data_IF_185809856373
#
_entry.id   IF_185809856373
#
_cell.length_a   1.000
_cell.length_b   1.000
_cell.length_c   1.000
_cell.angle_alpha   90.00
_cell.angle_beta   90.00
_cell.angle_gamma   90.00
#
_symmetry.space_group_name_H-M   'P 1'
#
loop_
_entity.id
_entity.type
_entity.pdbx_description
1 polymer ?
#
# COMPACT_ATOMS: atom_id res chain seq x y z
N UNK A 1 30.09 49.00 -41.06
CA UNK A 1 29.52 49.51 -39.86
C UNK A 1 27.73 48.63 -39.92
N UNK A 2 27.11 48.15 -39.08
CA UNK A 2 25.74 47.41 -38.72
C UNK A 2 25.66 46.30 -39.35
N UNK A 3 26.01 45.50 -39.15
CA UNK A 3 25.32 43.76 -39.27
C UNK A 3 24.74 43.73 -38.00
N UNK A 4 23.75 43.70 -37.73
CA UNK A 4 22.64 43.45 -36.83
C UNK A 4 21.68 42.69 -37.64
N UNK A 5 20.37 42.03 -37.45
CA UNK A 5 19.48 41.84 -37.73
C UNK A 5 19.78 40.16 -38.89
N UNK A 6 20.20 39.13 -38.19
CA UNK A 6 19.77 38.01 -37.90
C UNK A 6 19.51 36.62 -36.79
N UNK A 7 19.43 36.85 -35.50
CA UNK A 7 18.99 36.43 -34.72
C UNK A 7 17.43 36.29 -34.55
N UNK A 8 16.82 35.80 -35.69
CA UNK A 8 15.64 35.40 -35.33
C UNK A 8 15.94 34.24 -34.81
N UNK A 9 14.25 33.79 -34.11
CA UNK A 9 13.71 32.52 -33.37
C UNK A 9 14.77 31.70 -32.72
N UNK A 10 15.21 32.42 -31.26
CA UNK A 10 15.28 31.26 -29.94
C UNK A 10 15.04 31.62 -29.08
N UNK A 11 13.69 32.32 -29.38
CA UNK A 11 12.29 32.74 -28.69
C UNK A 11 11.28 31.57 -29.10
N UNK A 12 10.43 30.62 -28.07
CA UNK A 12 9.81 29.58 -28.21
C UNK A 12 9.86 28.76 -28.40
N UNK A 13 11.05 27.79 -27.57
CA UNK A 13 10.83 26.40 -27.57
C UNK A 13 11.12 25.89 -25.63
N UNK A 14 10.19 27.07 -25.02
CA UNK A 14 10.21 26.04 -23.62
C UNK A 14 8.70 26.47 -22.99
N UNK A 15 8.42 25.11 -23.78
CA UNK A 15 7.11 24.72 -23.78
C UNK A 15 6.79 23.92 -21.88
N UNK A 16 6.64 25.12 -21.41
CA UNK A 16 5.73 24.87 -19.74
C UNK A 16 5.90 23.43 -18.94
N UNK A 17 7.21 23.08 -18.77
CA UNK A 17 7.11 23.00 -17.12
C UNK A 17 6.32 23.44 -16.33
N UNK A 18 5.48 23.00 -15.81
CA UNK A 18 4.46 23.58 -14.59
C UNK A 18 5.27 24.57 -13.92
N UNK A 19 4.85 25.54 -13.38
CA UNK A 19 5.27 26.50 -12.60
C UNK A 19 5.90 25.62 -10.64
N UNK A 20 7.42 25.65 -10.85
CA UNK A 20 8.09 24.94 -9.91
C UNK A 20 7.23 25.16 -8.63
N UNK A 21 7.30 24.38 -7.60
CA UNK A 21 6.98 24.47 -6.55
C UNK A 21 7.43 25.57 -5.49
N UNK A 22 7.22 26.41 -4.75
CA UNK A 22 7.48 27.65 -4.18
C UNK A 22 8.42 27.26 -3.03
N UNK A 23 9.53 27.77 -2.81
CA UNK A 23 10.55 27.08 -1.57
C UNK A 23 9.51 27.48 -0.11
N UNK A 24 8.92 28.48 -0.04
CA UNK A 24 7.79 28.75 1.49
C UNK A 24 6.86 27.71 1.46
N UNK A 25 6.05 27.29 0.50
CA UNK A 25 5.06 26.12 0.59
C UNK A 25 6.27 25.12 0.52
N UNK A 26 6.73 24.61 0.06
CA UNK A 26 8.04 23.36 0.76
C UNK A 26 8.27 23.44 2.07
N UNK A 27 8.53 24.81 2.73
CA UNK A 27 8.77 24.58 3.80
C UNK A 27 7.72 24.41 4.72
N UNK A 28 6.87 25.03 4.25
CA UNK A 28 4.90 24.36 5.05
C UNK A 28 4.97 23.24 4.84
N UNK A 29 4.83 22.87 3.95
CA UNK A 29 4.88 20.96 4.15
C UNK A 29 6.06 20.52 4.34
N UNK A 30 7.00 20.47 4.75
CA UNK A 30 8.20 20.73 5.56
C UNK A 30 8.17 20.09 6.81
N UNK A 31 7.45 21.55 7.46
CA UNK A 31 7.17 21.67 8.79
C UNK A 31 5.96 20.88 9.23
N UNK A 32 4.59 20.89 8.40
CA UNK A 32 3.93 20.00 8.66
C UNK A 32 4.00 18.58 9.13
N UNK A 33 4.65 17.86 7.86
CA UNK A 33 5.13 16.57 7.69
C UNK A 33 6.26 16.46 9.25
N UNK A 34 6.85 17.01 9.67
CA UNK A 34 7.76 16.71 10.62
C UNK A 34 6.97 16.73 12.24
N UNK A 35 6.06 17.77 12.62
CA UNK A 35 5.29 18.19 13.80
C UNK A 35 4.09 16.95 13.42
N UNK A 36 3.70 16.24 12.04
CA UNK A 36 2.35 15.15 12.16
C UNK A 36 3.32 13.80 12.81
N UNK A 37 4.72 13.78 11.93
CA UNK A 37 5.46 12.39 12.66
C UNK A 37 5.82 12.25 14.17
N UNK A 38 6.26 13.34 14.75
CA UNK A 38 6.38 13.77 15.72
C UNK A 38 5.46 13.32 16.81
N UNK A 39 4.21 13.28 16.75
CA UNK A 39 2.62 13.47 17.01
C UNK A 39 2.93 12.07 16.87
N UNK A 40 2.59 11.24 16.03
CA UNK A 40 2.77 9.68 15.96
C UNK A 40 3.44 9.01 16.39
N UNK A 41 4.69 9.49 16.15
CA UNK A 41 5.66 8.58 17.14
C UNK A 41 5.44 8.79 18.81
N UNK A 42 5.22 9.87 19.06
CA UNK A 42 4.71 9.95 21.12
C UNK A 42 3.80 9.06 21.09
N UNK A 43 3.16 8.93 20.40
CA UNK A 43 1.67 8.22 20.44
C UNK A 43 2.07 6.37 20.45
N UNK A 44 3.12 6.04 20.00
CA UNK A 44 3.51 4.69 19.47
C UNK A 44 3.93 4.72 20.58
N UNK A 45 4.92 5.54 21.39
CA UNK A 45 6.11 5.00 22.30
C UNK A 45 5.14 5.00 23.50
N UNK A 46 3.63 5.74 23.86
CA UNK A 46 2.94 5.48 24.52
C UNK A 46 2.16 4.63 24.78
N UNK A 47 1.31 3.97 23.84
CA UNK A 47 0.71 2.44 23.87
C UNK A 47 1.05 1.82 23.65
N UNK A 48 2.71 1.73 22.96
CA UNK A 48 3.18 0.31 22.51
C UNK A 48 4.26 -0.37 23.06
N UNK A 49 5.25 1.10 23.66
CA UNK A 49 6.51 1.08 23.77
C UNK A 49 7.62 0.93 22.91
N UNK A 50 6.90 1.54 21.72
CA UNK A 50 8.15 1.42 20.51
C UNK A 50 8.52 2.96 20.19
N UNK A 51 9.87 3.08 20.47
CA UNK A 51 10.69 4.54 20.02
C UNK A 51 11.24 4.32 19.25
N UNK A 52 10.57 5.50 18.49
CA UNK A 52 11.47 5.82 17.14
C UNK A 52 12.50 7.20 16.93
N UNK A 53 13.59 6.42 16.41
CA UNK A 53 14.67 7.35 16.37
C UNK A 53 14.77 7.81 14.99
N UNK A 54 13.83 8.85 14.52
CA UNK A 54 14.48 9.25 13.04
C UNK A 54 14.23 10.62 13.05
N UNK A 55 15.38 11.27 12.17
CA UNK A 55 15.77 12.50 11.85
C UNK A 55 14.69 13.27 11.14
N UNK A 56 14.11 14.56 11.68
CA UNK A 56 13.42 15.49 10.69
C UNK A 56 13.74 15.55 8.88
N UNK A 57 12.60 14.92 8.37
CA UNK A 57 12.36 15.22 6.74
C UNK A 57 12.93 16.50 6.58
N UNK A 58 13.80 16.44 5.38
CA UNK A 58 14.58 17.73 4.39
C UNK A 58 13.61 17.56 3.26
N UNK A 59 12.89 18.78 2.80
CA UNK A 59 12.14 18.42 1.73
C UNK A 59 12.45 19.10 0.26
N UNK A 60 12.59 19.69 -0.33
CA UNK A 60 12.62 19.86 -1.60
C UNK A 60 12.10 19.65 -2.78
N UNK A 61 11.61 21.09 -3.90
CA UNK A 61 10.75 20.85 -4.77
C UNK A 61 11.41 19.37 -5.99
N UNK A 62 10.93 19.24 -6.42
CA UNK A 62 11.17 18.42 -7.55
C UNK A 62 10.33 18.30 -8.64
N UNK A 63 10.40 19.60 -9.67
CA UNK A 63 9.47 20.14 -10.56
C UNK A 63 8.05 20.55 -9.93
N UNK A 64 6.93 19.59 -10.58
CA UNK A 64 5.39 20.29 -9.96
C UNK A 64 5.66 18.98 -8.15
N UNK A 65 6.45 18.21 -8.13
CA UNK A 65 7.11 17.04 -6.84
C UNK A 65 7.23 17.97 -5.44
N UNK A 66 7.18 17.89 -4.18
CA UNK A 66 7.53 18.01 -3.17
C UNK A 66 8.86 16.65 -2.92
N UNK A 67 9.79 16.17 -3.26
CA UNK A 67 10.47 15.07 -2.34
C UNK A 67 10.96 15.15 -0.75
N UNK A 68 10.56 15.03 0.16
CA UNK A 68 11.09 14.95 1.53
C UNK A 68 11.79 13.48 1.29
N UNK A 69 12.81 13.62 2.10
CA UNK A 69 13.70 12.26 3.29
C UNK A 69 14.36 12.76 4.27
N UNK A 70 14.30 11.26 4.61
CA UNK A 70 14.77 11.43 6.06
C UNK A 70 15.70 9.99 5.92
N UNK A 71 17.01 10.19 6.64
CA UNK A 71 17.63 9.02 6.73
C UNK A 71 18.35 8.21 8.18
N UNK A 72 18.84 6.83 8.32
CA UNK A 72 19.50 6.51 9.43
C UNK A 72 18.35 6.61 10.47
N UNK A 73 17.26 5.60 9.95
CA UNK A 73 16.04 5.18 11.73
C UNK A 73 16.59 3.97 12.00
N UNK A 74 16.00 4.02 12.89
CA UNK A 74 16.02 3.11 14.07
C UNK A 74 14.65 2.96 14.98
N UNK A 75 14.36 1.50 14.70
CA UNK A 75 12.83 1.32 15.75
C UNK A 75 13.45 0.57 16.97
N UNK A 76 13.23 0.87 17.78
CA UNK A 76 13.40 -0.15 19.15
C UNK A 76 11.73 -0.24 20.00
N UNK A 77 12.51 -1.59 20.37
CA UNK A 77 11.10 -1.79 21.34
C UNK A 77 11.72 -1.92 22.93
N UNK A 78 10.90 -1.46 23.98
CA UNK A 78 11.22 -1.64 25.54
C UNK A 78 10.44 -2.31 26.11
N UNK A 79 10.51 -3.47 26.57
CA UNK A 79 9.80 -4.38 27.41
C UNK A 79 10.25 -3.20 28.86
N UNK A 80 8.88 -4.39 29.90
CA UNK A 80 8.97 -3.55 31.10
C UNK A 80 9.78 -4.20 31.84
N UNK A 81 11.07 -4.15 32.57
CA UNK A 81 11.84 -4.19 33.52
C UNK A 81 13.53 -4.69 32.36
N UNK A 82 13.54 -4.27 31.17
CA UNK A 82 14.64 -5.36 30.15
C UNK A 82 14.92 -3.72 29.92
N UNK A 83 16.49 -3.73 28.90
CA UNK A 83 17.02 -2.64 28.23
C UNK A 83 16.50 -3.01 27.19
N UNK A 84 16.10 -1.73 26.39
CA UNK A 84 16.05 -1.30 25.08
C UNK A 84 16.84 -1.89 24.00
N UNK A 85 15.93 -2.67 23.32
CA UNK A 85 16.88 -2.81 22.22
C UNK A 85 16.22 -2.75 20.62
N UNK A 86 17.36 -2.82 19.41
CA UNK A 86 16.78 -2.23 18.49
C UNK A 86 15.84 -3.36 17.84
N UNK A 87 14.78 -3.21 16.99
CA UNK A 87 14.07 -4.23 16.52
C UNK A 87 14.74 -4.04 14.47
N UNK A 88 14.36 -3.08 14.17
CA UNK A 88 14.55 -2.60 12.71
C UNK A 88 15.63 -1.53 12.76
N UNK A 89 16.29 -1.53 11.52
CA UNK A 89 17.15 -0.24 10.78
C UNK A 89 16.27 0.24 9.70
N UNK A 90 16.35 1.27 9.52
CA UNK A 90 16.15 1.64 7.74
C UNK A 90 17.12 2.67 7.28
N UNK A 91 17.74 2.67 6.46
CA UNK A 91 18.42 3.51 5.78
C UNK A 91 18.49 4.51 5.14
N UNK A 92 16.81 4.81 4.45
CA UNK A 92 16.60 6.03 4.46
C UNK A 92 14.96 6.15 4.10
N UNK A 93 14.19 6.92 4.00
CA UNK A 93 12.38 7.17 4.00
C UNK A 93 12.46 7.89 3.36
N UNK A 94 11.99 7.93 1.51
CA UNK A 94 11.93 9.06 0.73
C UNK A 94 10.08 9.21 0.58
N UNK A 95 9.47 10.45 0.21
CA UNK A 95 8.10 10.42 0.43
C UNK A 95 8.10 11.70 -0.45
N UNK A 96 7.47 11.26 -1.49
CA UNK A 96 7.51 12.16 -3.18
C UNK A 96 5.85 12.72 -3.17
N UNK A 97 5.26 13.17 -3.48
CA UNK A 97 4.08 13.85 -3.46
C UNK A 97 3.66 15.12 -4.44
N UNK A 98 2.80 15.01 -5.45
CA UNK A 98 2.33 16.28 -6.02
C UNK A 98 0.86 16.48 -5.86
N UNK A 99 0.07 16.15 -4.75
CA UNK A 99 -0.80 16.92 -3.85
C UNK A 99 -0.49 17.95 -2.93
N UNK A 100 -0.44 19.12 -3.79
CA UNK A 100 0.28 20.29 -3.20
C UNK A 100 -1.20 21.50 -3.44
N UNK A 101 -1.83 22.25 -2.02
CA UNK A 101 -2.83 22.98 -2.51
C UNK A 101 -1.97 24.47 -2.31
N UNK A 102 -1.93 25.15 -4.00
CA UNK A 102 -1.54 26.51 -3.94
C UNK A 102 -1.85 26.88 -3.86
N UNK A 103 -3.37 26.87 -3.60
CA UNK A 103 -4.32 28.11 -3.44
C UNK A 103 -4.40 29.46 -2.27
N UNK A 104 -4.87 30.46 -2.23
CA UNK A 104 -5.08 31.02 -1.07
C UNK A 104 -5.17 30.63 0.22
N UNK A 105 -4.90 31.18 1.25
CA UNK A 105 -4.64 30.90 2.59
C UNK A 105 -6.13 31.46 3.40
N UNK A 106 -7.16 30.09 2.98
CA UNK A 106 -8.46 31.15 3.07
C UNK A 106 -9.57 30.46 4.03
N UNK A 107 -8.45 30.06 5.60
CA UNK A 107 -8.61 28.77 6.85
C UNK A 107 -9.25 27.59 6.21
N UNK A 108 -10.70 27.10 6.60
CA UNK A 108 -11.17 26.10 6.38
C UNK A 108 -12.31 26.15 4.65
N UNK A 109 -11.76 25.32 3.88
CA UNK A 109 -12.17 24.79 2.89
C UNK A 109 -13.07 23.56 2.76
N UNK A 110 -14.26 23.23 1.56
CA UNK A 110 -14.81 22.28 1.18
C UNK A 110 -13.52 21.20 0.74
N UNK A 111 -13.76 20.13 0.97
CA UNK A 111 -13.02 18.88 0.33
C UNK A 111 -13.30 18.99 -1.17
N UNK A 112 -14.11 19.19 -1.86
CA UNK A 112 -14.70 19.36 -3.24
C UNK A 112 -13.73 20.37 -3.77
N UNK A 113 -13.62 22.20 -2.73
CA UNK A 113 -12.85 22.98 -3.59
C UNK A 113 -11.71 22.56 -3.47
N UNK A 114 -11.06 21.55 -2.52
CA UNK A 114 -9.89 20.97 -2.23
C UNK A 114 -9.20 20.07 -3.52
N UNK A 115 -9.79 19.21 -3.95
CA UNK A 115 -9.43 17.91 -4.63
C UNK A 115 -9.88 19.33 -5.74
N UNK A 116 -11.02 20.50 -6.55
CA UNK A 116 -10.83 20.83 -7.91
C UNK A 116 -9.71 21.81 -7.85
N UNK A 117 -9.28 22.24 -6.76
CA UNK A 117 -8.03 23.68 -7.03
C UNK A 117 -6.71 22.56 -7.10
N UNK A 118 -6.59 20.97 -6.54
CA UNK A 118 -5.68 20.12 -6.68
C UNK A 118 -5.51 19.94 -8.26
N UNK A 119 -6.46 19.77 -9.01
CA UNK A 119 -6.77 19.42 -10.42
C UNK A 119 -7.31 20.22 -11.20
N UNK A 120 -7.06 21.29 -10.83
CA UNK A 120 -6.45 22.75 -12.22
C UNK A 120 -5.37 22.62 -12.83
N UNK A 121 -4.47 21.96 -11.94
CA UNK A 121 -2.89 21.80 -12.31
C UNK A 121 -2.38 20.35 -12.74
N UNK A 122 -3.35 19.60 -12.28
CA UNK A 122 -2.73 17.76 -12.73
C UNK A 122 -3.48 17.36 -12.90
N UNK A 123 -3.60 16.27 -14.31
CA UNK A 123 -4.81 15.33 -14.80
C UNK A 123 -4.84 14.00 -13.50
N UNK A 124 -3.74 14.36 -12.70
CA UNK A 124 -3.13 13.35 -11.82
C UNK A 124 -2.48 13.25 -10.27
N UNK A 125 -2.90 12.61 -9.30
CA UNK A 125 -2.32 13.64 -8.22
C UNK A 125 -1.46 11.77 -7.69
N UNK A 126 -0.61 11.62 -7.63
CA UNK A 126 0.57 10.75 -7.29
C UNK A 126 1.33 11.15 -5.68
N UNK A 127 1.33 9.97 -4.70
CA UNK A 127 2.17 9.89 -3.53
C UNK A 127 3.35 8.89 -3.57
N UNK A 128 4.37 8.47 -3.46
CA UNK A 128 5.09 7.53 -2.92
C UNK A 128 5.59 7.17 -1.71
N UNK A 129 6.13 6.44 -1.02
CA UNK A 129 6.55 6.32 -0.15
C UNK A 129 7.46 5.10 -0.43
N UNK A 130 9.22 5.29 -0.07
CA UNK A 130 10.18 4.73 -0.51
C UNK A 130 11.00 3.95 0.91
N UNK A 131 10.64 3.25 1.40
CA UNK A 131 11.05 2.66 2.63
C UNK A 131 12.44 1.71 2.33
N UNK A 132 13.51 2.04 2.26
CA UNK A 132 14.88 1.56 1.65
C UNK A 132 15.70 1.16 2.72
N UNK A 133 16.04 -0.30 2.44
CA UNK A 133 17.30 -0.47 3.33
C UNK A 133 16.62 -0.98 5.01
N UNK A 134 15.27 -2.00 5.08
CA UNK A 134 14.75 -2.44 6.27
C UNK A 134 15.61 -3.13 6.23
N UNK A 135 16.39 -3.88 7.72
CA UNK A 135 16.73 -5.27 8.18
C UNK A 135 16.82 -4.69 9.62
N UNK A 136 16.33 -5.96 9.74
CA UNK A 136 16.27 -6.63 11.72
C UNK A 136 17.59 -6.83 12.00
N UNK A 137 17.51 -6.02 13.33
CA UNK A 137 18.82 -5.83 14.45
C UNK A 137 19.27 -7.32 14.32
N UNK A 138 20.59 -7.38 14.82
CA UNK A 138 21.43 -8.91 14.94
C UNK A 138 20.59 -9.16 16.37
N UNK A 139 20.51 -8.69 17.29
CA UNK A 139 19.96 -8.52 18.58
C UNK A 139 18.68 -9.26 18.56
N UNK A 140 17.82 -9.53 17.22
CA UNK A 140 16.47 -9.62 17.59
C UNK A 140 16.53 -11.09 16.51
N UNK A 141 17.39 -11.19 15.24
CA UNK A 141 18.20 -12.72 14.98
C UNK A 141 18.51 -13.49 15.85
N UNK A 142 18.79 -13.29 16.75
CA UNK A 142 19.87 -14.13 17.70
C UNK A 142 18.76 -14.38 18.93
N UNK A 143 17.41 -13.48 19.33
CA UNK A 143 17.03 -13.93 20.29
C UNK A 143 15.34 -14.35 20.00
N UNK A 144 14.65 -13.92 18.90
CA UNK A 144 13.81 -14.76 18.44
C UNK A 144 13.67 -16.07 18.52
N UNK A 145 14.96 -16.85 19.01
CA UNK A 145 14.77 -18.49 18.67
C UNK A 145 14.29 -19.11 17.54
N UNK A 146 14.99 -18.22 16.60
CA UNK A 146 14.08 -18.80 15.20
C UNK A 146 15.19 -19.93 14.84
N UNK A 147 16.22 -19.90 15.21
CA UNK A 147 17.25 -20.69 15.50
C UNK A 147 16.66 -21.95 15.99
N UNK A 148 15.93 -21.61 17.02
CA UNK A 148 15.66 -22.99 18.04
C UNK A 148 13.93 -23.62 17.60
N UNK A 149 14.13 -23.04 16.30
CA UNK A 149 12.34 -23.68 16.35
C UNK A 149 12.78 -24.49 15.57
N UNK A 150 12.35 -25.89 15.97
CA UNK A 150 12.78 -27.53 15.47
C UNK A 150 11.90 -27.38 14.21
N UNK A 151 13.30 -27.08 12.87
CA UNK A 151 12.82 -27.46 11.68
C UNK A 151 13.49 -28.64 11.26
N UNK A 152 12.65 -29.67 10.66
CA UNK A 152 12.88 -31.06 10.99
C UNK A 152 14.01 -31.03 9.54
N UNK A 153 13.31 -29.82 8.52
CA UNK A 153 14.08 -29.92 7.29
C UNK A 153 15.52 -28.78 7.47
N UNK A 154 16.95 -29.32 7.71
CA UNK A 154 17.91 -28.09 7.15
C UNK A 154 18.17 -27.45 6.25
N UNK A 155 17.23 -27.39 5.47
CA UNK A 155 17.11 -26.79 3.87
C UNK A 155 16.32 -25.91 4.33
N UNK A 156 15.33 -25.67 4.62
CA UNK A 156 14.01 -24.93 4.87
C UNK A 156 14.56 -23.97 6.29
N UNK A 157 15.53 -24.58 7.37
CA UNK A 157 16.33 -23.62 8.53
C UNK A 157 16.86 -23.10 7.43
N UNK A 158 17.68 -22.92 7.05
CA UNK A 158 18.90 -21.95 6.52
C UNK A 158 17.97 -21.46 5.48
N UNK A 159 16.82 -21.34 4.37
CA UNK A 159 16.37 -20.11 3.57
C UNK A 159 15.67 -19.03 4.78
N UNK A 160 15.26 -20.04 5.92
CA UNK A 160 14.35 -18.88 6.95
C UNK A 160 15.48 -17.91 7.53
N UNK A 161 16.86 -18.60 7.57
CA UNK A 161 17.51 -17.78 8.31
C UNK A 161 18.53 -16.85 7.22
N UNK A 162 18.63 -16.98 6.17
CA UNK A 162 18.84 -16.17 4.80
C UNK A 162 18.09 -15.32 5.01
N UNK A 163 16.76 -15.12 5.13
CA UNK A 163 15.03 -14.34 4.68
C UNK A 163 15.42 -13.50 5.28
N UNK A 164 15.52 -13.89 6.82
CA UNK A 164 15.90 -13.11 8.25
C UNK A 164 16.83 -11.76 8.08
N UNK A 165 18.26 -12.33 7.83
CA UNK A 165 19.22 -11.28 7.57
C UNK A 165 19.78 -10.48 6.34
N UNK A 166 18.67 -10.78 5.73
CA UNK A 166 18.65 -9.99 4.27
C UNK A 166 18.00 -8.43 4.38
N UNK A 167 18.19 -7.70 3.65
CA UNK A 167 17.99 -6.12 3.35
C UNK A 167 16.47 -6.22 2.14
N UNK A 168 15.82 -5.31 3.05
CA UNK A 168 14.69 -5.47 2.52
C UNK A 168 14.13 -4.01 1.95
N UNK A 169 13.31 -3.54 1.33
CA UNK A 169 13.23 -2.19 0.66
C UNK A 169 11.05 -2.23 0.40
N UNK A 170 10.60 -1.19 0.89
CA UNK A 170 8.89 -0.95 0.87
C UNK A 170 9.00 -0.09 -0.42
N UNK A 171 8.27 -0.64 -1.41
CA UNK A 171 7.68 0.69 -2.18
C UNK A 171 6.33 1.11 -1.90
N UNK A 172 5.65 2.34 -1.51
CA UNK A 172 4.19 2.15 -1.89
C UNK A 172 4.11 3.32 -2.86
N UNK A 173 3.00 3.13 -3.90
CA UNK A 173 2.69 4.55 -4.96
C UNK A 173 1.03 4.50 -4.64
N UNK A 174 0.61 5.74 -4.85
CA UNK A 174 -0.83 5.60 -4.85
C UNK A 174 -1.33 6.93 -5.70
N UNK A 175 -2.18 6.94 -6.45
CA UNK A 175 -2.45 7.14 -7.71
C UNK A 175 -4.36 7.94 -7.54
N UNK A 176 -4.42 9.39 -7.26
CA UNK A 176 -5.49 10.07 -7.45
C UNK A 176 -5.41 10.66 -8.65
N UNK A 177 -7.29 9.87 -9.06
CA UNK A 177 -7.78 10.92 -10.74
C UNK A 177 -9.16 10.97 -10.00
N UNK A 178 -9.67 12.43 -10.85
CA UNK A 178 -11.15 12.63 -10.61
C UNK A 178 -11.82 12.47 -12.23
N UNK A 179 -13.09 11.70 -12.10
CA UNK A 179 -13.78 11.29 -13.48
C UNK A 179 -14.99 11.64 -12.46
N UNK A 180 -16.18 12.15 -13.44
CA UNK A 180 -17.61 12.52 -13.12
C UNK A 180 -17.57 12.65 -11.15
N UNK A 181 -17.07 13.68 -10.77
CA UNK A 181 -17.26 13.87 -9.49
C UNK A 181 -16.81 12.56 -8.56
N UNK A 182 -16.35 11.55 -8.75
CA UNK A 182 -15.61 10.35 -7.85
C UNK A 182 -14.31 10.70 -8.04
N UNK A 183 -13.64 10.26 -6.98
CA UNK A 183 -12.22 9.86 -6.92
C UNK A 183 -12.13 8.45 -7.20
N UNK A 184 -10.44 8.01 -8.19
CA UNK A 184 -10.30 6.56 -8.25
C UNK A 184 -8.59 7.05 -7.94
N UNK A 185 -8.78 5.71 -6.64
CA UNK A 185 -7.74 5.69 -6.29
C UNK A 185 -7.07 4.33 -6.71
N UNK A 186 -5.98 4.52 -7.73
CA UNK A 186 -5.37 3.47 -7.91
C UNK A 186 -3.37 2.81 -7.06
N UNK A 187 -3.63 1.91 -6.19
CA UNK A 187 -2.83 1.80 -5.25
C UNK A 187 -1.75 0.84 -5.76
N UNK A 188 -0.47 0.55 -5.02
CA UNK A 188 0.74 -0.43 -5.44
C UNK A 188 1.48 -0.35 -3.96
N UNK A 189 1.94 -1.28 -3.79
CA UNK A 189 3.04 -1.69 -2.67
C UNK A 189 3.61 -2.49 -2.86
N UNK A 190 4.88 -2.66 -3.22
CA UNK A 190 6.52 -4.00 -3.18
C UNK A 190 6.77 -3.82 -2.71
N UNK A 191 7.21 -5.12 -1.83
CA UNK A 191 8.10 -5.44 -0.75
C UNK A 191 8.72 -6.12 -1.48
N UNK A 192 10.12 -6.02 -0.89
CA UNK A 192 11.01 -6.93 -2.17
C UNK A 192 12.60 -7.00 -0.86
N UNK A 193 13.08 -7.75 -1.46
CA UNK A 193 14.45 -8.09 -0.30
C UNK A 193 16.09 -7.26 -1.78
N UNK A 194 16.76 -7.03 -1.64
CA UNK A 194 17.53 -6.32 -2.19
C UNK A 194 18.08 -7.66 -3.33
N UNK A 195 17.91 -8.75 -3.15
CA UNK A 195 18.62 -9.79 -4.01
C UNK A 195 17.26 -10.22 -4.82
N UNK A 196 16.35 -9.79 -4.53
CA UNK A 196 14.98 -9.91 -5.45
C UNK A 196 14.81 -11.51 -5.33
N UNK A 197 15.37 -12.35 -4.35
CA UNK A 197 14.51 -14.13 -3.77
C UNK A 197 13.13 -13.89 -3.28
N UNK A 198 12.44 -12.92 -2.79
CA UNK A 198 11.51 -12.67 -2.44
C UNK A 198 11.02 -10.90 -2.94
N UNK A 199 10.17 -10.91 -3.62
CA UNK A 199 9.16 -10.00 -4.31
C UNK A 199 7.74 -10.25 -3.80
N UNK A 200 7.02 -9.41 -3.01
CA UNK A 200 5.78 -9.06 -2.77
C UNK A 200 5.06 -7.99 -3.46
N UNK A 201 4.17 -8.00 -4.05
CA UNK A 201 3.69 -6.50 -5.00
C UNK A 201 1.86 -7.35 -4.32
N UNK A 202 1.10 -5.75 -3.65
CA UNK A 202 -0.08 -5.82 -3.53
C UNK A 202 -0.48 -4.66 -4.46
N UNK A 203 -1.59 -5.02 -5.10
CA UNK A 203 -2.12 -3.42 -5.96
C UNK A 203 -3.74 -3.55 -5.94
N UNK A 204 -4.33 -2.34 -6.64
CA UNK A 204 -5.79 -2.20 -6.97
C UNK A 204 -6.42 -0.95 -7.12
N UNK A 205 -7.67 -0.86 -7.16
CA UNK A 205 -8.65 0.63 -7.68
C UNK A 205 -9.60 0.26 -6.12
N UNK A 206 -9.66 1.66 -6.34
CA UNK A 206 -11.00 1.89 -5.24
C UNK A 206 -11.01 3.26 -6.12
N UNK A 207 -12.83 3.42 -5.55
CA UNK A 207 -13.33 4.32 -5.38
C UNK A 207 -14.23 4.77 -4.49
N UNK A 208 -13.83 6.31 -4.55
CA UNK A 208 -14.67 7.25 -3.77
C UNK A 208 -15.84 7.92 -4.71
N UNK A 209 -17.35 7.21 -4.27
CA UNK A 209 -18.37 7.85 -4.97
C UNK A 209 -18.88 9.35 -4.55
N UNK A 210 -19.53 10.07 -5.53
CA UNK A 210 -20.15 11.50 -5.06
C UNK A 210 -20.63 11.25 -4.07
N UNK A 211 -21.39 10.70 -3.49
CA UNK A 211 -21.95 10.55 -2.25
C UNK A 211 -21.22 11.12 -0.88
N UNK A 212 -19.51 9.91 -1.24
CA UNK A 212 -18.93 10.02 -0.25
C UNK A 212 -18.35 11.69 0.11
N UNK A 213 -17.98 12.44 -0.96
CA UNK A 213 -18.34 14.28 -1.01
C UNK A 213 -18.81 14.51 0.17
N UNK A 214 -20.27 14.06 0.05
CA UNK A 214 -21.30 14.86 0.90
C UNK A 214 -21.47 13.90 1.79
N UNK A 215 -21.19 12.89 2.27
CA UNK A 215 -21.21 12.35 3.81
C UNK A 215 -19.83 12.96 4.39
N UNK A 216 -18.59 12.94 4.13
CA UNK A 216 -17.85 13.66 5.10
C UNK A 216 -17.89 14.94 5.08
N UNK A 217 -18.62 16.29 3.75
CA UNK A 217 -18.57 17.56 4.24
C UNK A 217 -19.86 17.62 5.47
N UNK A 218 -20.75 17.19 5.27
CA UNK A 218 -22.23 17.60 5.88
C UNK A 218 -22.83 16.47 6.47
N UNK A 219 -22.55 15.51 6.41
CA UNK A 219 -22.16 14.32 7.82
C UNK A 219 -21.55 14.47 8.85
N UNK A 220 -20.35 14.67 8.18
CA UNK A 220 -19.04 14.69 9.36
C UNK A 220 -18.56 15.33 9.72
N UNK A 221 -19.11 16.93 8.96
CA UNK A 221 -18.49 18.17 9.19
C UNK A 221 -17.11 18.50 8.46
N UNK A 222 -16.40 17.65 7.83
CA UNK A 222 -14.92 17.78 7.55
C UNK A 222 -14.55 18.25 6.67
N UNK A 223 -13.50 19.71 6.88
CA UNK A 223 -12.96 20.81 5.65
C UNK A 223 -11.64 20.08 5.92
N UNK A 224 -10.68 20.82 4.49
CA UNK A 224 -9.37 21.10 4.60
C UNK A 224 -9.08 22.39 5.48
N UNK A 225 -8.27 22.52 6.00
CA UNK A 225 -7.79 23.28 6.33
C UNK A 225 -6.36 24.11 6.03
N UNK A 226 -6.56 25.15 5.18
CA UNK A 226 -5.56 25.86 4.37
C UNK A 226 -4.27 26.35 4.61
N UNK A 227 -4.17 26.52 6.04
CA UNK A 227 -3.22 27.07 6.99
C UNK A 227 -2.52 25.79 7.49
N UNK A 228 -3.61 25.45 8.13
CA UNK A 228 -2.09 24.06 8.51
C UNK A 228 -2.47 23.11 7.66
N UNK A 229 -2.49 22.73 6.09
CA UNK A 229 -3.02 21.79 5.37
C UNK A 229 -3.15 20.19 6.18
N UNK A 230 -4.07 20.59 6.52
CA UNK A 230 -4.52 19.23 7.67
C UNK A 230 -6.43 19.08 7.43
N UNK A 231 -6.95 17.87 7.31
CA UNK A 231 -7.89 17.79 7.37
C UNK A 231 -8.74 18.38 9.09
N UNK A 232 -10.01 19.00 9.41
CA UNK A 232 -10.41 19.47 10.48
C UNK A 232 -11.85 19.01 10.37
N UNK A 233 -12.14 18.73 11.50
CA UNK A 233 -14.00 18.99 11.66
C UNK A 233 -14.23 20.49 12.13
N UNK A 234 -15.31 20.40 11.72
CA UNK A 234 -15.83 21.84 12.14
C UNK A 234 -16.09 22.47 13.50
N UNK A 235 -16.35 21.05 14.27
CA UNK A 235 -16.81 21.61 16.00
C UNK A 235 -16.15 22.71 16.38
N UNK A 236 -17.08 23.25 17.24
CA UNK A 236 -17.03 24.81 17.71
C UNK A 236 -15.87 24.53 19.35
N UNK A 237 -15.54 23.48 19.62
CA UNK A 237 -14.69 23.40 20.88
C UNK A 237 -13.09 22.19 20.19
N UNK A 238 -12.07 22.77 20.44
CA UNK A 238 -10.63 22.90 20.00
C UNK A 238 -10.61 22.15 19.33
N UNK A 239 -9.78 22.43 17.90
CA UNK A 239 -8.91 21.62 16.76
C UNK A 239 -8.83 20.03 17.44
N UNK A 240 -10.39 19.57 16.69
CA UNK A 240 -10.72 18.12 17.02
C UNK A 240 -10.30 17.37 15.70
N UNK A 241 -9.03 16.89 15.67
CA UNK A 241 -8.61 16.14 14.57
C UNK A 241 -9.30 15.13 14.72
N UNK A 242 -9.41 14.69 13.01
CA UNK A 242 -10.45 14.17 12.54
C UNK A 242 -10.09 12.85 12.87
N UNK A 243 -11.15 12.42 13.81
CA UNK A 243 -10.71 10.97 14.46
C UNK A 243 -11.77 9.98 13.55
N UNK A 244 -10.38 9.30 12.77
CA UNK A 244 -10.39 8.36 11.82
C UNK A 244 -11.67 7.09 12.22
N UNK A 245 -11.57 6.51 13.62
CA UNK A 245 -12.70 5.30 13.95
C UNK A 245 -14.01 6.10 13.93
N UNK A 246 -14.65 7.26 13.89
CA UNK A 246 -15.53 7.89 13.46
C UNK A 246 -15.62 7.99 12.10
N UNK A 247 -14.68 7.93 11.14
CA UNK A 247 -15.17 7.64 9.94
C UNK A 247 -15.06 6.04 9.16
N UNK A 248 -14.43 5.15 10.24
CA UNK A 248 -14.45 3.91 9.30
C UNK A 248 -15.61 3.25 9.35
N UNK A 249 -16.58 3.28 10.06
CA UNK A 249 -18.27 3.04 9.99
C UNK A 249 -18.58 3.18 8.78
N UNK A 250 -18.70 4.40 8.54
CA UNK A 250 -18.92 5.02 7.29
C UNK A 250 -18.61 4.87 6.03
N UNK A 251 -17.42 4.40 5.90
CA UNK A 251 -16.49 3.96 4.79
C UNK A 251 -17.50 3.46 3.68
N UNK A 252 -17.94 1.84 4.48
CA UNK A 252 -18.68 1.05 3.33
C UNK A 252 -19.95 1.84 2.13
N UNK A 253 -20.18 3.44 2.61
CA UNK A 253 -21.45 3.44 2.46
C UNK A 253 -21.31 4.69 0.98
N UNK A 254 -19.86 4.60 0.78
CA UNK A 254 -19.65 5.46 -0.40
C UNK A 254 -17.74 5.63 -1.45
N UNK A 255 -17.42 3.96 -0.86
CA UNK A 255 -16.46 3.47 -1.16
C UNK A 255 -17.03 1.69 -2.02
N UNK A 256 -16.43 1.90 -3.13
CA UNK A 256 -16.11 0.76 -3.98
C UNK A 256 -14.98 0.10 -4.62
N UNK A 257 -15.01 -1.33 -4.66
CA UNK A 257 -13.75 -2.05 -5.23
C UNK A 257 -14.07 -2.30 -6.62
N UNK A 258 -12.62 -1.76 -7.78
CA UNK A 258 -12.59 -2.25 -8.43
C UNK A 258 -11.84 -3.56 -8.66
N UNK A 259 -10.65 -3.42 -8.87
CA UNK A 259 -9.98 -4.63 -8.57
C UNK A 259 -8.71 -4.87 -7.30
N UNK A 260 -7.90 -5.94 -6.99
CA UNK A 260 -7.55 -6.45 -6.16
C UNK A 260 -6.39 -7.01 -6.78
N UNK A 261 -4.95 -6.87 -6.61
CA UNK A 261 -4.07 -7.42 -7.26
C UNK A 261 -2.45 -8.06 -6.11
N UNK A 262 -2.10 -9.36 -6.07
CA UNK A 262 -1.64 -9.64 -5.53
C UNK A 262 -0.41 -10.48 -6.25
N UNK A 263 0.84 -10.06 -6.37
CA UNK A 263 1.61 -11.23 -6.98
C UNK A 263 2.57 -11.16 -5.66
N UNK A 264 2.99 -12.55 -5.56
CA UNK A 264 4.21 -12.83 -4.63
C UNK A 264 5.16 -14.18 -5.63
N UNK A 265 6.52 -13.85 -5.40
CA UNK A 265 7.69 -14.73 -5.83
C UNK A 265 8.82 -14.73 -4.73
N UNK A 266 8.86 -16.31 -4.61
CA UNK A 266 10.41 -16.67 -3.70
C UNK A 266 11.28 -17.80 -4.67
N UNK A 267 12.15 -17.55 -4.54
CA UNK A 267 13.68 -18.29 -4.67
C UNK A 267 13.55 -19.17 -3.67
N UNK A 268 12.81 -20.45 -3.74
CA UNK A 268 13.27 -21.46 -2.84
C UNK A 268 14.79 -21.69 -2.62
N UNK A 269 15.59 -22.15 -3.32
CA UNK A 269 16.99 -22.95 -3.82
C UNK A 269 15.81 -24.13 -3.68
N UNK A 270 14.82 -24.59 -4.08
CA UNK A 270 14.47 -26.31 -4.36
C UNK A 270 14.53 -26.53 -2.95
N UNK A 271 14.75 -25.63 -1.41
CA UNK A 271 14.17 -25.91 0.09
C UNK A 271 12.85 -26.83 0.17
N UNK A 272 12.08 -26.35 -0.70
CA UNK A 272 10.39 -26.65 -0.02
C UNK A 272 10.20 -27.77 -1.03
N UNK A 273 11.08 -28.51 -2.02
CA UNK A 273 10.93 -29.28 -2.80
C UNK A 273 9.90 -30.52 -2.28
N UNK A 274 10.33 -31.39 -0.82
CA UNK A 274 9.60 -32.62 -0.08
C UNK A 274 8.69 -32.09 -0.06
N UNK A 275 8.11 -30.99 0.82
CA UNK A 275 6.50 -30.63 1.14
C UNK A 275 5.55 -30.36 -0.34
N UNK A 276 6.25 -30.33 -1.64
CA UNK A 276 5.53 -29.91 -2.40
C UNK A 276 5.20 -31.19 -3.07
N UNK A 277 6.10 -32.22 -3.07
CA UNK A 277 5.69 -33.37 -3.76
C UNK A 277 4.51 -34.21 -2.28
N UNK A 278 4.93 -34.04 -1.34
CA UNK A 278 3.68 -34.67 -0.42
C UNK A 278 2.56 -33.53 -0.76
N UNK A 279 2.64 -32.77 -0.76
CA UNK A 279 1.32 -32.03 -1.43
C UNK A 279 0.53 -32.50 -2.62
N UNK A 280 1.50 -32.66 -3.52
CA UNK A 280 1.09 -33.21 -5.05
C UNK A 280 0.68 -34.43 -5.05
N UNK A 281 1.27 -35.30 -4.13
CA UNK A 281 0.48 -36.62 -3.98
C UNK A 281 -0.60 -36.83 -3.49
N UNK A 282 -0.75 -36.20 -2.57
CA UNK A 282 -2.01 -36.03 -1.62
C UNK A 282 -2.60 -35.57 -2.82
N UNK A 283 -3.01 -34.57 -2.98
CA UNK A 283 -4.17 -34.07 -4.03
C UNK A 283 -4.61 -34.84 -5.47
N UNK A 284 -3.35 -35.54 -5.70
CA UNK A 284 -3.60 -36.78 -6.64
C UNK A 284 -4.44 -37.76 -6.07
N UNK A 285 -3.95 -38.46 -4.94
CA UNK A 285 -4.65 -39.46 -3.88
C UNK A 285 -5.86 -38.96 -3.82
N UNK A 286 -6.13 -37.97 -3.54
CA UNK A 286 -7.64 -37.35 -3.58
C UNK A 286 -8.61 -37.21 -4.50
N UNK A 287 -7.52 -36.72 -5.80
CA UNK A 287 -8.76 -36.70 -6.69
C UNK A 287 -9.03 -38.33 -7.39
N UNK A 288 -7.97 -39.50 -7.37
CA UNK A 288 -8.33 -40.69 -7.38
C UNK A 288 -9.21 -41.29 -7.05
N UNK A 289 -9.45 -40.60 -5.30
CA UNK A 289 -11.02 -41.12 -4.65
C UNK A 289 -11.71 -40.89 -4.74
N UNK A 290 -12.49 -39.82 -5.17
CA UNK A 290 -13.10 -38.63 -5.03
C UNK A 290 -14.08 -39.22 -6.36
N UNK A 291 -15.74 -39.63 -5.87
CA UNK A 291 -16.90 -40.27 -6.35
C UNK A 291 -17.07 -38.78 -7.35
N UNK A 292 -16.96 -37.42 -6.75
CA UNK A 292 -18.00 -36.74 -7.42
C UNK A 292 -17.00 -36.08 -8.13
N UNK A 293 -17.24 -35.76 -9.57
CA UNK A 293 -16.66 -35.22 -11.16
C UNK A 293 -16.57 -34.01 -10.66
N UNK A 294 -17.43 -33.36 -10.08
CA UNK A 294 -17.21 -31.67 -9.70
C UNK A 294 -16.01 -31.87 -8.56
N UNK A 295 -15.95 -32.56 -8.01
CA UNK A 295 -14.83 -31.99 -7.00
C UNK A 295 -13.22 -32.65 -7.51
N UNK A 296 -13.45 -33.68 -8.61
CA UNK A 296 -12.27 -34.11 -9.58
C UNK A 296 -11.99 -33.09 -10.49
N UNK A 297 -12.93 -32.46 -10.91
CA UNK A 297 -12.26 -31.12 -12.00
C UNK A 297 -11.70 -30.06 -11.29
N UNK A 298 -12.41 -29.45 -10.11
CA UNK A 298 -11.34 -28.93 -8.88
C UNK A 298 -10.15 -29.17 -8.65
N UNK A 299 -9.79 -30.53 -8.19
CA UNK A 299 -8.61 -31.05 -8.30
C UNK A 299 -7.81 -31.02 -8.93
N UNK A 300 -8.53 -31.31 -10.43
CA UNK A 300 -6.92 -31.11 -11.41
C UNK A 300 -6.84 -29.83 -11.66
N UNK A 301 -7.79 -28.54 -11.40
CA UNK A 301 -7.49 -27.49 -11.54
C UNK A 301 -6.33 -26.80 -10.68
N UNK A 302 -6.56 -27.18 -9.43
CA UNK A 302 -5.96 -26.95 -8.50
C UNK A 302 -4.00 -27.71 -8.60
N UNK A 303 -4.21 -28.87 -9.13
CA UNK A 303 -2.67 -29.55 -9.44
C UNK A 303 -2.38 -28.73 -10.55
N UNK A 304 -3.34 -28.17 -11.71
CA UNK A 304 -2.27 -27.85 -12.60
C UNK A 304 -2.00 -26.20 -12.21
N UNK A 305 -2.43 -25.45 -11.43
CA UNK A 305 -2.35 -24.48 -11.01
C UNK A 305 -1.18 -24.82 -9.93
N UNK A 306 -0.78 -25.74 -8.94
CA UNK A 306 0.41 -25.72 -8.09
C UNK A 306 1.51 -26.39 -9.10
N UNK A 307 1.50 -26.79 -10.39
CA UNK A 307 2.71 -26.94 -11.08
C UNK A 307 3.02 -25.93 -11.56
N UNK A 308 2.31 -24.61 -12.08
CA UNK A 308 2.30 -23.99 -12.58
C UNK A 308 3.05 -22.86 -11.78
N UNK A 309 2.61 -23.15 -10.02
CA UNK A 309 3.13 -22.49 -8.96
C UNK A 309 4.94 -22.81 -8.78
N UNK A 310 5.30 -23.93 -9.10
CA UNK A 310 6.62 -24.46 -8.54
C UNK A 310 7.35 -24.97 -9.95
N UNK A 311 7.00 -24.28 -10.92
CA UNK A 311 7.44 -24.87 -12.52
C UNK A 311 8.96 -24.56 -12.45
N UNK A 312 9.46 -23.67 -11.55
CA UNK A 312 10.95 -22.91 -11.41
C UNK A 312 10.93 -23.15 -9.73
N UNK A 313 12.16 -23.19 -9.66
CA UNK A 313 13.11 -22.88 -8.11
C UNK A 313 12.39 -21.84 -7.85
N UNK A 314 12.15 -20.86 -8.53
CA UNK A 314 11.28 -19.76 -7.96
C UNK A 314 9.90 -19.69 -8.33
N UNK A 315 9.29 -19.89 -7.21
CA UNK A 315 7.63 -19.92 -7.21
C UNK A 315 6.97 -18.81 -7.06
N UNK A 316 6.09 -18.78 -7.75
CA UNK A 316 5.43 -17.39 -8.50
C UNK A 316 3.74 -17.64 -8.36
N UNK A 317 3.05 -16.61 -7.73
CA UNK A 317 1.74 -16.87 -7.53
C UNK A 317 1.14 -15.18 -7.96
N UNK A 318 -0.04 -15.36 -8.46
CA UNK A 318 -0.53 -13.98 -9.36
C UNK A 318 -2.01 -14.01 -9.30
N UNK A 319 -2.51 -13.49 -8.42
CA UNK A 319 -4.13 -13.15 -8.00
C UNK A 319 -4.74 -12.05 -8.52
N UNK A 320 -5.51 -11.77 -9.25
CA UNK A 320 -5.89 -10.60 -9.82
C UNK A 320 -7.61 -10.97 -9.48
N UNK A 321 -8.34 -10.07 -8.45
CA UNK A 321 -9.75 -10.41 -8.10
C UNK A 321 -10.46 -8.62 -8.77
N UNK A 322 -11.61 -9.17 -9.54
CA UNK A 322 -12.60 -7.75 -10.00
C UNK A 322 -13.66 -8.15 -9.38
N UNK A 323 -14.29 -7.23 -8.86
CA UNK A 323 -15.80 -6.86 -7.97
C UNK A 323 -16.48 -6.43 -8.70
N UNK A 324 -17.34 -6.27 -9.09
CA UNK A 324 -18.64 -5.31 -9.25
C UNK A 324 -18.91 -3.91 -8.54
N UNK A 325 -19.08 -3.29 -9.77
CA UNK A 325 -18.78 -1.52 -8.92
C UNK A 325 -20.14 -1.12 -8.46
N UNK A 326 -20.29 -2.06 -6.70
CA UNK A 326 -21.08 -1.67 -6.42
C UNK A 326 -20.77 -1.17 -4.76
N UNK A 327 -21.50 -0.35 -4.16
CA UNK A 327 -21.33 0.30 -2.99
C UNK A 327 -20.41 -1.42 -1.13
N UNK A 328 -19.34 -0.73 -0.87
CA UNK A 328 -19.15 -2.18 -0.16
C UNK A 328 -20.00 -2.54 1.21
N UNK A 329 -21.20 -1.29 1.60
CA UNK A 329 -22.41 -1.45 2.15
C UNK A 329 -23.32 -2.60 1.66
N UNK A 330 -23.21 -3.01 0.17
CA UNK A 330 -24.15 -3.92 -0.68
C UNK A 330 -23.51 -5.15 -0.78
N UNK A 331 -22.35 -5.44 -0.12
CA UNK A 331 -21.51 -6.83 -0.39
C UNK A 331 -22.36 -7.55 0.23
N UNK A 332 -22.79 -7.16 1.83
CA UNK A 332 -23.79 -8.54 2.50
C UNK A 332 -24.95 -8.81 1.70
N UNK A 333 -25.68 -7.92 1.12
CA UNK A 333 -26.72 -8.23 0.22
C UNK A 333 -26.45 -8.83 -0.99
N UNK A 334 -25.87 -9.12 -1.45
CA UNK A 334 -24.60 -9.63 -2.82
C UNK A 334 -24.05 -10.80 -2.70
N UNK A 335 -23.64 -11.02 -1.03
CA UNK A 335 -22.92 -12.27 -1.16
C UNK A 335 -21.51 -12.19 -1.91
N UNK A 336 -21.31 -13.54 -2.15
CA UNK A 336 -20.23 -13.99 -2.97
C UNK A 336 -20.21 -13.74 -4.39
N UNK A 337 -21.33 -12.73 -5.36
CA UNK A 337 -21.51 -12.49 -6.38
C UNK A 337 -21.19 -11.38 -6.87
N UNK A 338 -20.42 -10.63 -5.29
CA UNK A 338 -19.64 -9.63 -5.88
C UNK A 338 -18.26 -9.24 -6.58
N UNK A 339 -17.85 -10.39 -6.37
CA UNK A 339 -16.61 -11.36 -6.86
C UNK A 339 -17.15 -11.32 -8.52
N UNK A 340 -16.87 -10.34 -9.21
CA UNK A 340 -17.14 -11.05 -11.04
C UNK A 340 -16.07 -11.86 -11.35
N UNK A 341 -14.93 -11.63 -11.02
CA UNK A 341 -13.59 -12.75 -11.93
C UNK A 341 -12.71 -13.15 -10.36
N UNK A 342 -12.13 -14.05 -10.73
CA UNK A 342 -11.05 -14.44 -9.77
C UNK A 342 -9.63 -15.18 -10.58
N UNK A 343 -8.26 -14.20 -10.94
CA UNK A 343 -7.99 -15.27 -11.39
C UNK A 343 -6.35 -15.57 -10.99
N UNK A 344 -6.10 -16.99 -11.07
CA UNK A 344 -4.85 -16.98 -10.55
C UNK A 344 -3.80 -17.73 -11.31
N UNK A 345 -2.47 -17.63 -11.47
CA UNK A 345 -1.58 -17.26 -12.76
C UNK A 345 -2.27 -17.21 -13.61
N UNK A 346 -3.30 -16.21 -14.30
CA UNK A 346 -3.73 -16.12 -15.48
C UNK A 346 -5.22 -17.55 -15.71
N UNK A 347 -5.03 -18.40 -14.91
CA UNK A 347 -6.49 -19.23 -14.80
C UNK A 347 -7.57 -18.91 -13.99
N UNK A 348 -8.68 -18.92 -14.78
CA UNK A 348 -9.91 -18.30 -13.96
C UNK A 348 -10.43 -19.22 -12.85
N UNK A 349 -10.68 -18.50 -11.89
CA UNK A 349 -10.81 -19.83 -10.54
C UNK A 349 -12.00 -18.96 -9.62
N UNK A 350 -13.16 -18.12 -10.61
CA UNK A 350 -14.39 -17.51 -10.10
C UNK A 350 -15.31 -18.95 -9.43
N UNK A 351 -15.52 -19.63 -10.22
CA UNK A 351 -16.73 -20.34 -9.83
C UNK A 351 -16.27 -21.24 -8.64
N UNK A 352 -14.91 -21.68 -8.98
CA UNK A 352 -14.41 -22.53 -7.91
C UNK A 352 -14.34 -21.91 -6.30
N UNK A 353 -14.24 -20.33 -6.53
CA UNK A 353 -14.26 -19.39 -5.05
C UNK A 353 -15.61 -19.19 -4.74
N UNK A 354 -16.40 -19.28 -5.77
CA UNK A 354 -18.13 -18.87 -5.51
C UNK A 354 -18.42 -19.94 -4.68
N UNK A 355 -18.50 -21.37 -5.33
CA UNK A 355 -19.02 -22.50 -5.17
C UNK A 355 -18.53 -22.75 -3.48
N UNK A 356 -16.96 -22.50 -3.39
CA UNK A 356 -16.44 -23.07 -2.33
C UNK A 356 -16.66 -21.87 -0.74
N UNK A 357 -17.04 -20.83 -1.15
CA UNK A 357 -17.81 -19.55 -0.46
C UNK A 357 -19.21 -19.75 -0.09
N UNK A 358 -19.81 -20.21 -0.79
CA UNK A 358 -21.58 -20.65 -0.53
C UNK A 358 -21.38 -21.77 0.32
N UNK A 359 -20.39 -22.82 0.02
CA UNK A 359 -20.61 -23.94 0.90
C UNK A 359 -19.95 -23.62 2.46
N UNK A 360 -19.16 -22.75 2.55
CA UNK A 360 -19.37 -22.08 3.87
C UNK A 360 -19.86 -20.90 4.46
N UNK A 361 -20.63 -20.17 3.87
CA UNK A 361 -21.67 -18.80 3.82
C UNK A 361 -22.65 -19.71 4.52
N UNK A 362 -23.51 -20.92 3.84
CA UNK A 362 -24.60 -21.52 4.24
C UNK A 362 -24.16 -22.46 5.38
N UNK A 363 -23.30 -22.54 6.09
CA UNK A 363 -23.05 -23.35 6.76
C UNK A 363 -23.42 -22.60 8.40
N UNK A 364 -23.48 -21.42 8.24
CA UNK A 364 -24.16 -20.18 8.89
C UNK A 364 -25.22 -19.71 9.01
#
# INVERSE_FOLDING_TARGET
MKKYILMGLSALILCGCGESVSQELVKRYETMINTKLKEGTNQLKEMYNVELEMPDFSCKTDKNFIKCTSNNIAIFYKEPRKEKYEIFSIKSIEYDFNEIYKGENKGLISIQDYYNELFKDNKKLETSLNIKGIRLSQDVIENTKIKDVNFEDIKVKNLIIKLIQEEYNLNHINYTTLSNKALKYDFSQKFYNTKNSLNLNYGGSVNLKEEGFTALEKELEVKFNTQTLNYERNSTNELSKVNFDLLLPQLPHFISINDLKFNFSLDTENALQPYVDILKSSLELQKNTSKDEQETLKLDKILTLLEDIIKNPVYNIDINAQFKDILLKDYQKEGVEVIEKITINGKDFTDILKKNMKDILGRF
#
